data_IF_459034873901
#
_entry.id   IF_459034873901
#
_cell.length_a   1.000
_cell.length_b   1.000
_cell.length_c   1.000
_cell.angle_alpha   90.00
_cell.angle_beta   90.00
_cell.angle_gamma   90.00
#
_symmetry.space_group_name_H-M   'P 1'
#
loop_
_entity.id
_entity.type
_entity.pdbx_description
1 polymer ?
#
# COMPACT_ATOMS: atom_id res chain seq x y z
N UNK A 1 10.81 8.10 -10.65
CA UNK A 1 10.64 7.06 -9.81
C UNK A 1 9.42 6.73 -10.10
N UNK A 2 9.14 5.26 -10.50
CA UNK A 2 7.75 5.01 -10.57
C UNK A 2 7.25 4.82 -8.97
N UNK A 3 6.16 5.25 -8.47
CA UNK A 3 5.03 5.30 -7.63
C UNK A 3 4.10 4.60 -7.63
N UNK A 4 4.33 2.98 -6.93
CA UNK A 4 3.51 2.25 -6.72
C UNK A 4 2.34 2.41 -4.42
N UNK A 5 1.23 2.67 -5.30
CA UNK A 5 0.86 3.43 -3.75
C UNK A 5 -0.47 2.03 -3.54
N UNK A 6 -0.55 1.28 -2.45
CA UNK A 6 -1.05 0.62 -2.02
C UNK A 6 -1.94 0.98 -0.70
N UNK A 7 -4.00 0.45 -1.38
CA UNK A 7 -4.60 1.25 -0.76
C UNK A 7 -5.19 0.44 0.29
N UNK A 8 -5.48 0.60 1.60
CA UNK A 8 -5.56 0.42 2.71
C UNK A 8 -6.97 1.10 2.91
N UNK A 9 -7.95 0.09 2.98
CA UNK A 9 -9.17 0.42 3.22
C UNK A 9 -10.12 -0.67 4.56
N UNK A 10 -10.86 0.24 5.62
CA UNK A 10 -11.55 -0.88 6.24
C UNK A 10 -11.75 -2.31 6.01
N UNK A 11 -11.45 -3.35 6.64
CA UNK A 11 -11.51 -4.76 6.47
C UNK A 11 -10.32 -5.13 5.54
N UNK A 12 -10.02 -4.35 4.83
CA UNK A 12 -8.64 -5.26 3.87
C UNK A 12 -7.81 -5.86 4.26
N UNK A 13 -7.94 -6.87 3.11
CA UNK A 13 -7.31 -8.46 3.42
C UNK A 13 -5.67 -8.53 3.63
N UNK A 14 -5.17 -8.85 5.44
CA UNK A 14 -3.95 -8.05 5.46
C UNK A 14 -2.84 -8.96 4.17
N UNK A 15 -3.00 -10.06 3.91
CA UNK A 15 -2.05 -10.89 2.55
C UNK A 15 -2.12 -10.37 1.60
N UNK A 16 -3.58 -9.07 0.70
CA UNK A 16 -3.61 -9.09 -0.01
C UNK A 16 -2.98 -7.56 0.28
N UNK A 17 -2.88 -6.81 0.89
CA UNK A 17 -2.11 -5.87 1.27
C UNK A 17 -0.55 -5.93 1.34
N UNK A 18 -0.15 -6.98 1.94
CA UNK A 18 1.18 -6.98 2.43
C UNK A 18 2.12 -7.47 1.41
N UNK A 19 1.62 -8.21 0.33
CA UNK A 19 2.22 -9.01 -0.75
C UNK A 19 3.04 -7.68 -1.80
N UNK A 20 2.00 -6.62 -2.01
CA UNK A 20 2.52 -5.68 -3.07
C UNK A 20 3.39 -5.06 -2.18
N UNK A 21 3.50 -4.95 -0.78
CA UNK A 21 4.17 -3.95 0.04
C UNK A 21 5.75 -4.61 -0.08
N UNK A 22 5.48 -5.70 0.25
CA UNK A 22 6.94 -6.63 0.49
C UNK A 22 7.18 -6.89 -1.03
N UNK A 23 6.75 -6.69 -1.98
CA UNK A 23 7.14 -7.15 -3.51
C UNK A 23 8.02 -5.85 -4.34
N UNK A 24 7.23 -4.71 -3.96
CA UNK A 24 7.88 -3.64 -5.10
C UNK A 24 8.67 -2.42 -3.51
N UNK A 25 8.86 -2.82 -2.06
CA UNK A 25 9.53 -2.17 -1.85
C UNK A 25 10.93 -3.24 -1.58
N UNK A 26 11.06 -3.99 -1.80
CA UNK A 26 12.19 -4.87 -1.72
C UNK A 26 12.59 -5.30 -3.24
N UNK A 27 12.41 -4.44 -4.20
CA UNK A 27 12.81 -5.18 -5.61
C UNK A 27 13.84 -3.94 -5.67
N UNK A 28 14.79 -4.20 -6.43
CA UNK A 28 16.52 -3.06 -6.51
C UNK A 28 16.61 -3.52 -8.29
N UNK A 29 16.99 -2.10 -8.72
CA UNK A 29 17.59 -1.99 -9.79
C UNK A 29 19.06 -2.77 -10.34
N UNK A 30 19.74 -2.89 -11.37
CA UNK A 30 21.10 -3.41 -11.04
C UNK A 30 22.44 -2.48 -10.24
N UNK A 31 21.90 -1.59 -10.23
CA UNK A 31 22.93 -0.50 -9.65
C UNK A 31 22.46 -0.62 -8.06
N UNK A 32 21.50 -1.72 -7.42
CA UNK A 32 21.46 -1.83 -6.15
C UNK A 32 20.41 -0.77 -5.26
N UNK A 33 19.30 0.57 -6.41
CA UNK A 33 18.91 1.33 -5.49
C UNK A 33 17.92 1.00 -5.76
N UNK A 34 16.16 1.84 -5.32
CA UNK A 34 15.00 0.98 -5.08
C UNK A 34 14.42 1.17 -6.79
N UNK A 35 13.58 -0.17 -6.73
CA UNK A 35 13.20 0.10 -8.41
C UNK A 35 12.14 1.21 -8.11
N UNK A 36 11.28 1.07 -7.06
CA UNK A 36 9.98 1.91 -6.31
C UNK A 36 9.97 2.66 -5.32
N UNK A 37 9.03 3.95 -5.11
CA UNK A 37 8.75 4.63 -4.44
C UNK A 37 7.21 3.62 -3.68
N UNK A 38 7.33 3.19 -2.33
CA UNK A 38 6.17 2.57 -2.25
C UNK A 38 4.95 3.40 -1.29
N UNK A 39 3.80 3.56 -0.77
CA UNK A 39 2.97 4.84 -0.51
C UNK A 39 1.92 3.61 -0.17
N UNK A 40 1.65 3.49 1.22
CA UNK A 40 0.49 2.59 1.63
C UNK A 40 -0.74 3.95 2.01
N UNK A 41 -1.60 4.12 1.44
CA UNK A 41 -2.62 5.34 1.06
C UNK A 41 -3.92 4.93 2.05
N UNK A 42 -4.72 5.78 3.06
CA UNK A 42 -5.59 5.12 3.69
C UNK A 42 -6.58 6.50 4.13
N UNK A 43 -7.82 6.34 4.06
CA UNK A 43 -8.98 7.17 3.93
C UNK A 43 -9.13 7.81 5.23
N UNK A 44 -8.61 7.60 6.52
CA UNK A 44 -8.38 7.78 7.27
C UNK A 44 -7.13 7.41 8.25
N UNK A 45 -6.88 8.04 9.49
CA UNK A 45 -5.64 7.85 10.28
C UNK A 45 -4.94 6.48 10.89
N UNK A 46 -6.46 5.77 10.87
CA UNK A 46 -6.36 4.61 11.66
C UNK A 46 -7.24 3.46 10.58
N UNK A 47 -6.99 2.43 10.26
CA UNK A 47 -8.15 1.56 9.44
C UNK A 47 -7.99 0.58 10.65
N UNK A 48 -8.83 -0.11 10.22
CA UNK A 48 -9.10 -1.63 10.65
C UNK A 48 -9.00 -2.52 9.72
N UNK A 49 -8.03 -3.59 10.10
CA UNK A 49 -7.52 -4.17 8.79
C UNK A 49 -8.18 -5.68 9.50
N UNK A 50 -8.94 -5.85 10.37
CA UNK A 50 -9.23 -7.06 11.23
C UNK A 50 -8.63 -7.83 11.77
N UNK A 51 -7.46 -7.89 11.76
CA UNK A 51 -6.37 -8.45 12.57
C UNK A 51 -5.39 -7.77 13.05
N UNK A 52 -5.48 -6.66 12.94
CA UNK A 52 -5.10 -5.42 13.63
C UNK A 52 -5.35 -3.79 13.05
N UNK A 53 -5.21 -3.29 13.97
CA UNK A 53 -5.07 -1.58 13.25
C UNK A 53 -3.74 -1.24 12.49
N UNK A 54 -4.08 -0.88 11.27
CA UNK A 54 -3.40 0.03 10.34
C UNK A 54 -2.97 1.35 10.71
N UNK A 55 -2.14 2.28 10.76
CA UNK A 55 -2.11 3.50 10.09
C UNK A 55 -1.10 3.50 9.08
N UNK A 56 -1.85 4.21 8.37
CA UNK A 56 -1.18 4.11 6.85
C UNK A 56 -0.61 5.31 6.70
N UNK A 57 0.58 5.45 6.57
CA UNK A 57 1.71 6.93 6.35
C UNK A 57 1.02 7.83 5.58
N UNK A 58 0.17 7.61 4.63
CA UNK A 58 -0.27 8.36 3.61
C UNK A 58 -1.88 8.58 3.88
N UNK A 59 -2.12 10.05 3.45
CA UNK A 59 -3.86 9.78 3.42
C UNK A 59 -3.83 9.57 1.45
N UNK A 60 -5.43 9.74 1.54
CA UNK A 60 -5.91 9.40 -0.27
C UNK A 60 -5.14 10.24 -1.09
N UNK A 61 -4.57 11.51 -0.73
CA UNK A 61 -3.76 12.55 -1.77
C UNK A 61 -2.66 12.02 -2.31
N UNK A 62 -2.01 10.53 -1.44
CA UNK A 62 -0.91 10.01 -2.34
C UNK A 62 -1.11 9.13 -3.45
N UNK A 63 -2.53 8.47 -3.49
CA UNK A 63 -2.75 8.12 -4.75
C UNK A 63 -2.62 9.31 -6.07
N UNK A 64 -2.96 10.31 -6.19
CA UNK A 64 -3.22 11.32 -7.28
C UNK A 64 -1.87 11.38 -7.68
N UNK A 65 -0.56 11.01 -7.12
CA UNK A 65 0.78 10.93 -7.85
C UNK A 65 1.16 9.52 -8.23
N UNK A 66 0.41 8.55 -7.92
CA UNK A 66 0.67 6.86 -8.06
C UNK A 66 0.52 7.34 -9.76
N UNK A 67 1.88 6.26 -10.31
CA UNK A 67 1.73 5.65 -11.31
C UNK A 67 1.51 4.27 -11.75
N UNK A 68 0.90 3.53 -10.29
CA UNK A 68 0.26 2.36 -10.39
C UNK A 68 -0.64 1.97 -8.69
N UNK A 69 -2.07 2.20 -8.88
CA UNK A 69 -2.63 1.84 -7.50
C UNK A 69 -2.74 0.37 -7.50
N UNK A 70 -2.91 -0.38 -6.16
CA UNK A 70 -3.02 -1.37 -6.02
C UNK A 70 -4.04 -1.64 -4.71
N UNK A 71 -5.05 -2.02 -5.50
CA UNK A 71 -5.97 -2.34 -4.63
C UNK A 71 -7.09 -3.46 -3.94
N UNK A 72 -6.31 -3.68 -3.17
CA UNK A 72 -6.56 -4.78 -2.47
C UNK A 72 -7.79 -5.38 -1.58
N UNK A 73 -7.96 -6.93 -2.03
CA UNK A 73 -9.52 -7.32 -1.45
C UNK A 73 -9.74 -6.82 0.00
N UNK A 74 -10.76 -6.90 0.06
CA UNK A 74 -11.74 -6.69 1.15
C UNK A 74 -12.23 -7.72 1.56
N UNK A 75 -12.11 -8.25 3.23
CA UNK A 75 -13.46 -8.98 3.60
C UNK A 75 -14.98 -8.21 3.87
N UNK A 76 -15.88 -9.04 3.40
CA UNK A 76 -17.54 -8.16 3.47
C UNK A 76 -17.69 -8.68 4.94
N UNK A 77 -18.10 -7.92 5.73
CA UNK A 77 -18.48 -8.02 6.72
C UNK A 77 -20.07 -7.23 6.69
#
# INVERSE_FOLDING_TARGET
MHIVAVLALDQVVPFDLATPIETFSRTRLPDGSPAYEVRICGPAPEVDAGAFTLRPPWDLTGLAAADTIIVPGRSAN
#
